data_IF_469877708451
#
_entry.id   IF_469877708451
#
_cell.length_a   1.000
_cell.length_b   1.000
_cell.length_c   1.000
_cell.angle_alpha   90.00
_cell.angle_beta   90.00
_cell.angle_gamma   90.00
#
_symmetry.space_group_name_H-M   'P 1'
#
loop_
_entity.id
_entity.type
_entity.pdbx_description
1 polymer ?
#
# COMPACT_ATOMS: atom_id res chain seq x y z
N UNK A 1 15.91 -6.84 1.35
CA UNK A 1 16.67 -6.11 1.23
C UNK A 1 17.01 -4.90 2.80
N UNK A 2 17.71 -5.14 3.65
CA UNK A 2 17.49 -3.81 4.51
C UNK A 2 17.81 -2.41 4.16
N UNK A 3 16.64 -1.38 4.67
CA UNK A 3 16.62 -0.33 4.19
C UNK A 3 17.08 0.79 5.78
N UNK A 4 18.10 1.15 4.98
CA UNK A 4 18.34 2.15 6.81
C UNK A 4 17.78 3.86 6.53
N UNK A 5 17.73 3.77 5.13
CA UNK A 5 17.30 5.47 5.19
C UNK A 5 15.91 5.68 4.50
N UNK A 6 15.77 6.46 3.68
CA UNK A 6 14.47 6.82 2.55
C UNK A 6 15.28 7.19 1.34
N UNK A 7 16.00 7.42 1.39
CA UNK A 7 16.79 7.37 -0.25
C UNK A 7 17.60 6.34 -0.99
N UNK A 8 17.47 5.09 -0.21
CA UNK A 8 17.03 3.41 -0.46
C UNK A 8 15.92 3.48 -1.09
N UNK A 9 14.85 3.45 -0.43
CA UNK A 9 13.53 3.46 -0.86
C UNK A 9 13.52 4.12 -2.28
N UNK A 10 13.41 5.16 -2.62
CA UNK A 10 13.21 5.97 -3.18
C UNK A 10 14.27 5.48 -4.72
N UNK A 11 15.26 4.71 -4.02
CA UNK A 11 16.12 4.22 -5.42
C UNK A 11 15.33 3.12 -5.92
N UNK A 12 14.72 1.99 -4.82
CA UNK A 12 14.11 0.79 -5.17
C UNK A 12 13.29 0.84 -6.12
N UNK A 13 11.84 2.17 -5.15
CA UNK A 13 11.39 2.51 -6.41
C UNK A 13 11.34 2.79 -7.89
N UNK A 14 12.75 3.54 -8.21
CA UNK A 14 12.91 4.26 -9.29
C UNK A 14 13.45 3.12 -10.07
N UNK A 15 14.15 1.84 -9.72
CA UNK A 15 14.25 0.91 -10.34
C UNK A 15 13.01 -0.34 -10.68
N UNK A 16 12.13 -0.39 -9.72
CA UNK A 16 10.65 -1.31 -10.48
C UNK A 16 10.33 -1.06 -11.59
N UNK A 17 9.87 -1.50 -12.09
CA UNK A 17 9.48 -1.94 -13.92
C UNK A 17 7.79 -3.12 -13.56
N UNK A 18 6.83 -3.07 -14.44
CA UNK A 18 6.26 -3.87 -14.75
C UNK A 18 6.33 -5.58 -14.24
N UNK A 19 7.93 -6.16 -15.14
CA UNK A 19 8.36 -7.29 -14.91
C UNK A 19 9.02 -7.30 -13.64
N UNK A 20 9.32 -6.23 -12.74
CA UNK A 20 9.97 -6.35 -11.34
C UNK A 20 9.11 -5.47 -10.01
N UNK A 21 7.53 -6.00 -10.64
CA UNK A 21 6.86 -4.88 -9.88
C UNK A 21 6.76 -5.19 -8.28
N UNK A 22 7.37 -6.72 -7.99
CA UNK A 22 7.61 -6.54 -6.29
C UNK A 22 8.34 -6.54 -5.97
N UNK A 23 8.93 -6.17 -4.80
CA UNK A 23 10.15 -6.31 -3.72
C UNK A 23 9.92 -6.14 -2.39
N UNK A 24 10.60 -7.09 -1.68
CA UNK A 24 10.94 -7.21 -0.24
C UNK A 24 11.44 -6.79 0.64
N UNK A 25 11.26 -5.62 1.80
CA UNK A 25 12.55 -5.01 2.61
C UNK A 25 12.51 -5.30 4.09
N UNK A 26 13.30 -5.18 4.61
CA UNK A 26 13.35 -5.24 5.99
C UNK A 26 13.94 -3.49 6.43
N UNK A 27 13.32 -3.08 7.62
CA UNK A 27 13.34 -2.12 8.03
C UNK A 27 13.97 -2.06 9.79
N UNK A 28 15.36 -2.06 10.22
CA UNK A 28 15.53 -2.70 11.51
C UNK A 28 14.99 -1.78 12.64
N UNK A 29 14.45 -2.57 13.52
CA UNK A 29 13.54 -2.31 14.71
C UNK A 29 12.21 -2.60 14.32
N UNK A 30 11.48 -2.26 12.99
CA UNK A 30 10.14 -2.18 12.37
C UNK A 30 9.65 -3.58 12.27
N UNK A 31 10.33 -3.90 10.98
CA UNK A 31 10.35 -5.20 10.42
C UNK A 31 9.86 -5.78 8.63
N UNK A 32 9.02 -6.66 8.21
CA UNK A 32 9.12 -6.85 6.88
C UNK A 32 8.30 -6.36 6.17
N UNK A 33 8.30 -5.73 5.21
CA UNK A 33 7.79 -5.28 4.33
C UNK A 33 7.66 -5.85 2.93
N UNK A 34 6.26 -5.54 1.74
CA UNK A 34 6.71 -5.66 0.14
C UNK A 34 5.81 -4.85 -0.09
N UNK A 35 6.73 -4.13 -1.04
CA UNK A 35 6.29 -2.72 -1.97
C UNK A 35 5.47 -3.68 -3.20
N UNK A 36 4.99 -3.39 -3.91
CA UNK A 36 3.89 -3.58 -5.09
C UNK A 36 3.51 -2.13 -6.03
N UNK A 37 4.84 -2.60 -7.18
CA UNK A 37 3.97 -1.55 -7.90
C UNK A 37 2.37 -1.79 -8.51
N UNK A 38 1.42 -0.78 -8.03
CA UNK A 38 0.58 -1.04 -9.41
C UNK A 38 -0.14 -0.24 -9.85
N UNK A 39 0.06 -0.66 -11.04
CA UNK A 39 -0.39 0.44 -12.24
C UNK A 39 -1.88 0.63 -12.20
N UNK A 40 -1.84 2.24 -11.82
CA UNK A 40 -3.67 2.72 -11.82
C UNK A 40 -4.09 2.76 -13.17
N UNK A 41 -4.97 1.67 -13.26
CA UNK A 41 -5.83 2.04 -14.68
C UNK A 41 -6.38 3.30 -14.83
N UNK A 42 -6.06 3.63 -15.74
CA UNK A 42 -6.52 5.43 -15.93
C UNK A 42 -7.97 4.81 -16.54
N UNK A 43 -9.23 5.59 -15.61
CA UNK A 43 -10.64 5.34 -14.80
C UNK A 43 -11.24 5.36 -16.31
N UNK A 44 -11.82 4.16 -16.89
CA UNK A 44 -12.85 4.34 -17.76
C UNK A 44 -13.99 3.44 -17.13
N UNK A 45 -13.65 3.39 -15.96
CA UNK A 45 -15.01 2.15 -15.04
C UNK A 45 -14.82 2.33 -13.57
N UNK A 46 -15.64 2.83 -12.97
CA UNK A 46 -16.66 3.34 -11.66
C UNK A 46 -14.86 2.39 -10.83
N UNK A 47 -14.39 3.14 -9.84
CA UNK A 47 -14.23 3.09 -8.32
C UNK A 47 -15.76 2.78 -7.79
N UNK A 48 -15.59 1.33 -7.76
CA UNK A 48 -16.72 1.16 -6.68
C UNK A 48 -15.70 1.47 -5.39
N UNK A 49 -16.48 2.49 -5.08
CA UNK A 49 -16.18 2.91 -3.64
C UNK A 49 -17.16 1.68 -3.05
N UNK A 50 -16.72 0.61 -2.49
CA UNK A 50 -16.81 -0.11 -1.22
C UNK A 50 -17.44 1.02 -0.12
N UNK A 51 -18.87 1.34 -0.44
CA UNK A 51 -19.58 2.25 0.69
C UNK A 51 -19.83 1.11 1.51
N UNK A 52 -19.21 0.72 2.68
CA UNK A 52 -19.86 0.07 3.82
C UNK A 52 -21.14 0.81 4.35
N UNK A 53 -22.32 0.17 4.22
CA UNK A 53 -23.41 0.82 4.31
C UNK A 53 -23.39 1.38 5.43
N UNK A 54 -23.60 2.31 6.20
CA UNK A 54 -23.03 2.90 7.78
C UNK A 54 -24.98 2.53 8.59
N UNK A 55 -25.03 1.17 7.97
CA UNK A 55 -26.23 0.76 8.87
C UNK A 55 -25.69 -0.47 10.04
N UNK A 56 -24.33 -0.69 9.94
CA UNK A 56 -23.63 -1.68 10.90
C UNK A 56 -23.45 -0.87 12.53
N UNK A 57 -23.34 0.87 12.52
CA UNK A 57 -23.02 1.36 13.33
C UNK A 57 -23.83 1.53 14.69
N UNK A 58 -23.87 0.11 15.53
CA UNK A 58 -24.62 0.31 16.95
C UNK A 58 -24.18 1.71 17.88
N UNK A 59 -25.48 2.47 17.98
CA UNK A 59 -24.90 3.41 19.04
C UNK A 59 -24.19 2.88 20.07
N UNK A 60 -22.74 3.26 20.39
CA UNK A 60 -22.63 3.06 22.02
C UNK A 60 -23.96 3.87 22.95
N UNK A 61 -24.45 2.70 24.06
CA UNK A 61 -25.24 3.35 24.73
C UNK A 61 -24.62 3.76 25.83
N UNK A 62 -23.06 4.22 25.90
CA UNK A 62 -22.99 4.87 26.75
C UNK A 62 -21.71 6.72 27.01
N UNK A 63 -23.08 7.00 25.84
CA UNK A 63 -22.32 8.28 25.82
C UNK A 63 -23.78 9.00 25.89
#
# INVERSE_FOLDING_TARGET
>A
MEITSAEEIMILLSSMDKEHSVARIYVPGIGEFTIVLQKKEGNNGAAAEERIPAAGLTRNPYV
#
